data_IF_458318282007
#
_entry.id   IF_458318282007
#
_cell.length_a   1.000
_cell.length_b   1.000
_cell.length_c   1.000
_cell.angle_alpha   90.00
_cell.angle_beta   90.00
_cell.angle_gamma   90.00
#
_symmetry.space_group_name_H-M   'P 1'
#
loop_
_entity.id
_entity.type
_entity.pdbx_description
1 polymer ?
#
# COMPACT_ATOMS: atom_id res chain seq x y z
N UNK A 1 -18.62 36.67 34.03
CA UNK A 1 -18.35 36.19 32.64
C UNK A 1 -18.63 35.12 32.49
N UNK A 2 -19.33 34.81 31.32
CA UNK A 2 -20.11 33.44 31.70
C UNK A 2 -18.62 32.92 30.79
N UNK A 3 -18.46 31.57 31.11
CA UNK A 3 -17.53 30.70 29.86
C UNK A 3 -18.04 29.47 29.73
N UNK A 4 -18.24 29.57 28.05
CA UNK A 4 -18.22 28.62 27.47
C UNK A 4 -17.53 27.82 26.64
N UNK A 5 -17.44 26.55 27.05
CA UNK A 5 -16.69 25.65 26.11
C UNK A 5 -17.39 24.44 25.14
N UNK A 6 -16.77 23.58 24.55
CA UNK A 6 -17.33 22.23 24.47
C UNK A 6 -16.21 21.11 24.78
N UNK A 7 -17.26 20.02 24.78
CA UNK A 7 -16.10 18.56 25.49
C UNK A 7 -17.11 17.57 24.78
N UNK A 8 -16.07 16.46 24.64
CA UNK A 8 -16.29 15.12 23.87
C UNK A 8 -16.73 14.11 25.24
N UNK A 9 -17.85 13.42 25.51
CA UNK A 9 -18.17 12.79 26.34
C UNK A 9 -18.13 11.38 25.50
N UNK A 10 -16.77 10.48 26.04
CA UNK A 10 -16.56 9.10 25.31
C UNK A 10 -17.19 8.11 26.19
N UNK A 11 -18.15 7.16 25.64
CA UNK A 11 -18.93 5.41 26.13
C UNK A 11 -18.11 4.83 25.38
N UNK A 12 -17.15 3.64 25.66
CA UNK A 12 -16.86 2.02 25.51
C UNK A 12 -18.30 1.57 25.79
N UNK A 13 -19.12 1.16 24.48
CA UNK A 13 -20.45 0.62 23.98
C UNK A 13 -20.27 -0.74 24.16
N UNK A 14 -19.03 -1.30 23.39
CA UNK A 14 -18.47 -3.06 23.28
C UNK A 14 -17.44 -2.99 22.96
N UNK A 15 -17.11 -4.41 22.73
CA UNK A 15 -15.17 -4.73 22.90
C UNK A 15 -15.74 -6.49 22.19
N UNK A 16 -14.84 -6.39 21.27
CA UNK A 16 -14.53 -7.91 20.74
C UNK A 16 -13.00 -7.92 20.19
N UNK A 17 -13.15 -9.27 19.11
CA UNK A 17 -11.83 -9.07 17.91
C UNK A 17 -12.50 -8.69 16.85
N UNK A 18 -11.54 -8.32 16.57
CA UNK A 18 -11.37 -7.95 14.59
C UNK A 18 -9.83 -7.74 14.01
N UNK A 19 -9.96 -8.17 12.91
CA UNK A 19 -8.83 -7.44 12.00
C UNK A 19 -8.63 -6.37 11.57
N UNK A 20 -7.57 -5.74 12.37
CA UNK A 20 -7.06 -4.25 12.67
C UNK A 20 -6.07 -3.92 10.90
N UNK A 21 -6.81 -3.18 10.13
CA UNK A 21 -6.24 -2.62 8.99
C UNK A 21 -4.92 -2.11 9.25
N UNK A 22 -4.38 -1.59 10.13
CA UNK A 22 -3.13 -1.38 10.30
C UNK A 22 -2.35 -2.05 10.93
N UNK A 23 -2.63 -3.08 11.73
CA UNK A 23 -1.53 -4.24 12.45
C UNK A 23 -1.93 -5.30 11.91
N UNK A 24 -2.80 -5.64 10.82
CA UNK A 24 -2.90 -6.59 9.76
C UNK A 24 -2.96 -7.90 10.28
N UNK A 25 -3.14 -7.88 11.60
CA UNK A 25 -3.82 -9.53 12.50
C UNK A 25 -5.09 -9.18 13.41
N UNK A 26 -5.32 -10.21 13.90
CA UNK A 26 -6.57 -10.51 15.13
C UNK A 26 -6.18 -9.50 16.03
N UNK A 27 -7.36 -8.45 16.13
CA UNK A 27 -6.91 -7.76 17.74
C UNK A 27 -8.25 -7.69 18.49
N UNK A 28 -7.98 -7.21 19.66
CA UNK A 28 -9.27 -6.95 20.41
C UNK A 28 -9.13 -5.44 20.59
N UNK A 29 -10.55 -4.62 20.04
CA UNK A 29 -11.31 -3.47 19.78
C UNK A 29 -12.42 -3.14 20.78
N UNK A 30 -12.31 -1.71 21.00
CA UNK A 30 -13.21 -1.32 22.07
C UNK A 30 -14.41 -0.20 20.83
N UNK A 31 -15.76 -0.60 20.72
CA UNK A 31 -16.53 0.48 20.35
C UNK A 31 -16.78 1.55 21.09
N UNK A 32 -16.84 2.65 20.82
CA UNK A 32 -16.60 3.76 21.53
C UNK A 32 -17.44 4.72 20.68
N UNK A 33 -18.50 5.34 21.65
CA UNK A 33 -19.65 6.06 21.19
C UNK A 33 -19.00 7.57 21.73
N UNK A 34 -19.21 8.69 21.02
CA UNK A 34 -18.56 9.63 21.55
C UNK A 34 -19.92 10.87 20.77
N UNK A 35 -20.15 12.04 21.97
CA UNK A 35 -21.22 13.01 21.70
C UNK A 35 -20.42 14.20 22.32
N UNK A 36 -20.37 15.30 21.63
CA UNK A 36 -20.08 16.67 21.74
C UNK A 36 -20.94 17.17 22.55
N UNK A 37 -20.65 17.78 24.00
CA UNK A 37 -21.88 19.00 24.18
C UNK A 37 -21.04 20.14 25.15
N UNK A 38 -21.98 21.43 24.62
CA UNK A 38 -22.01 22.46 25.38
C UNK A 38 -20.95 22.47 26.80
N UNK A 39 -20.40 23.00 27.32
CA UNK A 39 -19.72 23.34 28.43
C UNK A 39 -20.56 24.59 28.67
N UNK A 40 -20.81 24.61 30.18
CA UNK A 40 -20.93 26.12 30.88
C UNK A 40 -20.46 26.28 32.18
N UNK A 41 -18.78 26.70 32.38
CA UNK A 41 -18.18 26.51 33.56
C UNK A 41 -17.45 25.41 33.70
N UNK A 42 -16.89 24.76 32.98
CA UNK A 42 -16.81 23.26 32.75
C UNK A 42 -17.65 22.02 32.70
N UNK A 43 -18.80 22.40 32.69
CA UNK A 43 -19.60 21.30 33.65
C UNK A 43 -20.41 20.76 31.96
N UNK A 44 -20.41 19.64 31.09
CA UNK A 44 -20.93 19.61 30.03
C UNK A 44 -22.88 19.43 30.23
N UNK A 45 -23.44 20.41 29.46
CA UNK A 45 -24.78 20.80 30.00
C UNK A 45 -25.75 20.21 29.24
N UNK A 46 -25.29 20.92 27.90
CA UNK A 46 -26.51 20.84 26.62
C UNK A 46 -25.14 19.55 25.58
N UNK A 47 -26.06 18.44 25.28
CA UNK A 47 -25.46 17.91 24.24
C UNK A 47 -25.89 18.20 22.57
N UNK A 48 -24.63 18.15 22.42
CA UNK A 48 -24.81 19.06 21.04
C UNK A 48 -24.62 18.29 19.45
N UNK A 49 -24.96 17.90 18.93
CA UNK A 49 -25.22 17.33 17.29
C UNK A 49 -25.01 15.25 17.60
N UNK A 50 -24.84 15.06 16.52
CA UNK A 50 -25.26 13.11 16.71
C UNK A 50 -24.09 12.66 17.55
N UNK A 51 -24.34 11.18 17.84
CA UNK A 51 -23.75 10.41 18.04
C UNK A 51 -22.56 9.78 17.67
N UNK A 52 -21.35 9.74 17.47
CA UNK A 52 -20.74 9.25 16.62
C UNK A 52 -20.13 8.12 17.19
N UNK A 53 -19.47 7.26 16.56
CA UNK A 53 -19.11 5.43 16.60
C UNK A 53 -17.82 5.30 15.99
N UNK A 54 -17.10 4.81 16.46
CA UNK A 54 -15.75 4.52 15.93
C UNK A 54 -15.43 3.18 17.36
N UNK A 55 -14.10 2.82 16.20
CA UNK A 55 -13.37 1.30 16.40
C UNK A 55 -12.06 1.90 17.20
N UNK A 56 -11.74 1.15 18.20
CA UNK A 56 -10.15 1.46 18.89
C UNK A 56 -9.74 0.38 18.44
N UNK A 57 -8.63 0.14 18.20
CA UNK A 57 -7.66 -0.87 18.45
C UNK A 57 -6.74 -1.01 19.56
N UNK A 58 -7.04 -1.28 20.33
CA UNK A 58 -6.30 -1.97 21.34
C UNK A 58 -4.81 -2.33 21.74
N UNK A 59 -4.29 -2.49 20.33
CA UNK A 59 -2.82 -2.28 20.15
C UNK A 59 -2.21 -1.06 19.62
N UNK A 60 -2.78 -0.74 18.49
CA UNK A 60 -1.99 0.33 17.76
C UNK A 60 -2.73 1.27 17.81
N UNK A 61 -4.18 1.97 18.98
CA UNK A 61 -4.76 2.71 19.06
C UNK A 61 -5.49 3.59 18.22
N UNK A 62 -5.27 3.31 17.01
CA UNK A 62 -6.12 3.80 15.85
C UNK A 62 -7.65 3.67 16.01
N UNK A 63 -7.91 4.88 15.27
CA UNK A 63 -9.71 4.80 15.15
C UNK A 63 -9.99 4.18 13.79
N UNK A 64 -10.94 3.54 13.79
CA UNK A 64 -11.80 2.83 12.57
C UNK A 64 -13.01 3.19 12.14
N UNK A 65 -13.84 3.95 10.91
CA UNK A 65 -15.30 3.18 10.69
C UNK A 65 -16.07 2.10 11.74
N UNK A 66 -16.87 1.75 12.09
CA UNK A 66 -17.70 0.67 12.44
C UNK A 66 -17.75 -0.30 11.29
N UNK A 67 -18.01 0.09 10.41
CA UNK A 67 -18.08 -0.97 9.25
C UNK A 67 -16.70 -1.64 8.85
N UNK A 68 -15.95 -1.61 9.67
CA UNK A 68 -14.38 -2.21 9.50
C UNK A 68 -15.10 -3.44 10.58
N UNK A 69 -15.97 -3.65 11.06
CA UNK A 69 -16.42 -5.69 12.09
C UNK A 69 -17.01 -5.81 11.16
N UNK A 70 -17.67 -5.14 10.02
CA UNK A 70 -18.38 -6.19 8.87
C UNK A 70 -17.59 -6.39 7.77
N UNK A 71 -16.63 -6.08 7.68
CA UNK A 71 -15.58 -6.90 6.57
C UNK A 71 -15.44 -8.21 6.70
N UNK A 72 -15.89 -9.31 6.03
CA UNK A 72 -15.98 -10.96 6.15
C UNK A 72 -14.08 -10.79 6.01
N UNK A 73 -13.71 -11.30 6.42
CA UNK A 73 -12.29 -11.78 6.28
C UNK A 73 -11.64 -12.10 5.07
N UNK A 74 -12.38 -12.88 4.54
CA UNK A 74 -12.03 -13.01 2.88
C UNK A 74 -11.91 -11.78 1.66
N UNK A 75 -12.71 -11.06 2.20
CA UNK A 75 -12.90 -9.67 1.37
C UNK A 75 -11.82 -8.63 2.27
N UNK A 76 -11.48 -8.88 3.04
CA UNK A 76 -10.02 -8.27 3.69
C UNK A 76 -9.06 -8.86 3.19
N UNK A 77 -9.18 -9.95 3.13
CA UNK A 77 -7.65 -10.62 2.36
C UNK A 77 -7.50 -10.02 1.12
N UNK A 78 -8.33 -10.29 -0.20
CA UNK A 78 -8.90 -9.67 -0.75
C UNK A 78 -8.22 -8.54 -1.46
N UNK A 79 -8.81 -7.25 -0.56
CA UNK A 79 -8.01 -6.01 -0.60
C UNK A 79 -6.88 -5.60 0.12
N UNK A 80 -6.48 -6.76 0.43
CA UNK A 80 -4.92 -6.42 0.71
C UNK A 80 -4.14 -7.08 -0.04
N UNK A 81 -4.69 -8.05 -0.90
CA UNK A 81 -3.88 -8.33 -2.11
C UNK A 81 -4.05 -7.39 -3.24
N UNK A 82 -4.72 -7.09 -3.47
CA UNK A 82 -4.96 -5.82 -4.37
C UNK A 82 -4.46 -4.78 -3.92
N UNK A 83 -4.51 -3.97 -3.16
CA UNK A 83 -3.55 -2.89 -2.54
C UNK A 83 -2.26 -3.33 -2.81
N UNK A 84 -1.88 -4.41 -2.28
CA UNK A 84 -0.26 -4.89 -2.43
C UNK A 84 -0.29 -4.87 -4.22
N UNK A 85 -0.66 -5.35 -4.92
CA UNK A 85 -0.52 -5.70 -6.15
C UNK A 85 -0.35 -4.07 -6.70
N UNK A 86 -0.88 -3.30 -6.45
CA UNK A 86 -1.30 -1.99 -7.54
C UNK A 86 -0.09 -0.98 -6.68
N UNK A 87 0.26 -1.43 -5.36
CA UNK A 87 1.79 -0.33 -4.81
C UNK A 87 2.67 -1.15 -5.49
N UNK A 88 2.97 -2.28 -5.67
CA UNK A 88 4.19 -2.87 -6.54
C UNK A 88 4.11 -2.19 -7.83
N UNK A 89 2.76 -2.41 -8.59
CA UNK A 89 3.05 -1.76 -10.07
C UNK A 89 3.17 -0.51 -10.54
N UNK A 90 2.93 -0.10 -8.99
CA UNK A 90 2.92 1.77 -9.22
C UNK A 90 4.95 1.79 -9.11
N UNK A 91 5.50 0.98 -8.32
CA UNK A 91 6.66 1.27 -8.02
C UNK A 91 7.75 0.64 -9.49
N UNK A 92 6.70 -0.63 -9.69
CA UNK A 92 7.50 -1.14 -11.42
C UNK A 92 7.32 -0.09 -12.46
N UNK A 93 6.27 0.72 -12.51
CA UNK A 93 6.06 2.16 -13.53
C UNK A 93 7.37 2.99 -12.92
N UNK A 94 7.40 3.25 -11.87
CA UNK A 94 7.91 4.53 -11.76
C UNK A 94 9.82 4.22 -11.96
N UNK A 95 9.85 2.90 -12.03
CA UNK A 95 11.24 2.18 -12.40
C UNK A 95 11.54 2.15 -13.21
N UNK A 96 10.70 1.72 -14.30
CA UNK A 96 10.59 1.52 -15.80
C UNK A 96 10.52 3.04 -16.81
N UNK A 97 9.95 4.06 -16.13
CA UNK A 97 10.27 5.38 -16.75
C UNK A 97 11.06 6.06 -16.10
N UNK A 98 11.97 5.58 -15.46
CA UNK A 98 13.18 6.75 -14.65
C UNK A 98 14.07 7.45 -15.53
N UNK A 99 14.34 6.61 -16.99
CA UNK A 99 14.89 8.06 -17.86
C UNK A 99 13.74 8.71 -18.73
N UNK A 100 12.83 8.48 -17.78
CA UNK A 100 11.55 10.09 -18.77
C UNK A 100 11.30 9.48 -20.00
N UNK A 101 11.63 8.15 -20.69
CA UNK A 101 11.27 7.46 -21.91
C UNK A 101 9.92 6.59 -21.70
N UNK A 102 9.13 6.29 -22.89
CA UNK A 102 8.22 4.90 -22.39
C UNK A 102 8.13 4.06 -23.77
N UNK A 103 9.06 3.28 -23.67
CA UNK A 103 8.69 2.31 -25.17
C UNK A 103 7.92 0.93 -25.04
N UNK A 104 7.05 0.79 -25.63
CA UNK A 104 6.24 -0.31 -25.80
C UNK A 104 6.60 -1.88 -25.34
N UNK A 105 7.88 -1.83 -25.75
CA UNK A 105 8.00 -2.70 -24.73
C UNK A 105 8.34 -3.20 -23.27
N UNK A 106 8.51 -1.86 -22.66
CA UNK A 106 8.47 -1.67 -21.50
C UNK A 106 7.14 -1.64 -20.71
N UNK A 107 6.17 -0.97 -21.82
CA UNK A 107 4.60 -1.34 -21.34
C UNK A 107 4.20 -3.09 -21.53
N UNK A 108 4.74 -3.19 -22.29
CA UNK A 108 4.37 -5.01 -22.83
C UNK A 108 4.86 -5.90 -21.20
N UNK A 109 5.98 -5.58 -20.65
CA UNK A 109 6.73 -5.67 -19.77
C UNK A 109 5.84 -5.65 -18.90
N UNK A 110 5.69 -4.58 -17.98
CA UNK A 110 4.48 -4.29 -16.70
C UNK A 110 3.18 -5.14 -17.01
N UNK A 111 2.44 -5.14 -18.05
CA UNK A 111 1.24 -6.09 -18.35
C UNK A 111 1.95 -7.56 -18.38
N UNK A 112 2.89 -8.36 -18.70
CA UNK A 112 3.30 -9.65 -18.03
C UNK A 112 3.80 -9.94 -17.14
N UNK A 113 4.04 -9.13 -16.29
CA UNK A 113 4.67 -8.91 -14.49
C UNK A 113 3.05 -8.94 -14.18
N UNK A 114 2.59 -8.01 -14.41
CA UNK A 114 1.03 -8.25 -13.90
C UNK A 114 0.41 -9.64 -13.74
N UNK A 115 0.04 -10.30 -15.12
CA UNK A 115 -0.24 -11.79 -15.17
C UNK A 115 0.71 -12.75 -14.88
N UNK A 116 1.81 -12.78 -14.66
CA UNK A 116 2.69 -13.97 -14.14
C UNK A 116 2.71 -13.64 -12.88
N UNK A 117 2.92 -12.67 -12.00
CA UNK A 117 3.66 -12.85 -10.84
C UNK A 117 1.64 -12.38 -9.95
N UNK A 118 0.53 -11.89 -10.36
CA UNK A 118 -0.48 -11.44 -9.67
C UNK A 118 -1.66 -12.35 -10.22
N UNK A 119 -1.65 -12.74 -11.24
CA UNK A 119 -2.70 -13.53 -12.18
C UNK A 119 -3.57 -12.50 -12.45
N UNK A 120 -3.46 -11.36 -12.79
CA UNK A 120 -4.28 -10.63 -13.68
C UNK A 120 -3.84 -9.68 -14.52
N UNK A 121 -4.96 -9.95 -16.00
CA UNK A 121 -3.82 -9.06 -16.95
C UNK A 121 -4.40 -7.41 -16.89
N UNK A 122 -3.37 -6.59 -16.76
CA UNK A 122 -3.65 -4.92 -16.88
C UNK A 122 -3.48 -4.37 -18.21
N UNK A 123 -4.61 -3.88 -18.28
CA UNK A 123 -5.19 -3.42 -19.84
C UNK A 123 -4.07 -2.52 -20.18
N UNK A 124 -3.68 -2.67 -21.56
CA UNK A 124 -2.59 -1.65 -21.94
C UNK A 124 -2.86 -0.49 -21.99
N UNK A 125 -3.39 -0.05 -22.50
CA UNK A 125 -4.09 1.70 -22.21
C UNK A 125 -4.10 2.10 -20.90
N UNK A 126 -4.60 1.50 -19.90
CA UNK A 126 -4.28 1.45 -18.25
C UNK A 126 -3.01 2.12 -17.89
N UNK A 127 -1.60 0.95 -18.42
CA UNK A 127 -0.12 1.05 -18.35
C UNK A 127 -0.22 2.17 -19.23
N UNK A 128 -0.47 2.04 -20.11
CA UNK A 128 0.28 3.42 -20.99
C UNK A 128 -0.09 5.09 -20.13
N UNK A 129 -1.57 5.26 -19.61
CA UNK A 129 -1.93 6.16 -18.71
C UNK A 129 -0.57 6.04 -17.38
N UNK A 130 -0.44 5.19 -16.58
CA UNK A 130 0.05 5.32 -15.70
C UNK A 130 1.69 5.92 -15.92
N UNK A 131 1.93 5.27 -16.91
CA UNK A 131 3.72 5.55 -17.47
C UNK A 131 3.69 7.26 -17.35
N UNK A 132 2.73 7.48 -18.36
CA UNK A 132 2.85 9.18 -19.06
C UNK A 132 2.55 10.12 -17.89
N UNK A 133 1.66 9.35 -17.01
CA UNK A 133 1.50 9.83 -15.61
C UNK A 133 2.85 9.86 -14.65
N UNK A 134 3.37 9.06 -14.56
CA UNK A 134 4.68 8.98 -13.97
C UNK A 134 5.78 9.55 -14.13
N UNK A 135 6.00 9.69 -16.24
CA UNK A 135 6.87 10.81 -16.73
C UNK A 135 6.73 12.06 -16.25
N UNK A 136 5.28 12.61 -16.04
CA UNK A 136 4.86 14.08 -15.73
C UNK A 136 5.26 14.37 -14.56
N UNK A 137 4.95 13.93 -13.68
CA UNK A 137 5.04 14.03 -12.44
C UNK A 137 6.22 14.32 -11.42
N UNK A 138 6.85 13.36 -12.45
CA UNK A 138 8.63 13.43 -11.93
C UNK A 138 8.83 12.62 -10.32
N UNK A 139 8.18 12.15 -9.52
CA UNK A 139 8.44 11.49 -8.48
C UNK A 139 9.32 10.20 -8.84
N UNK A 140 10.22 9.95 -7.58
CA UNK A 140 11.40 8.80 -7.65
C UNK A 140 10.83 7.69 -6.76
N UNK A 141 10.44 6.19 -7.43
CA UNK A 141 10.33 5.29 -7.27
C UNK A 141 10.29 4.72 -5.81
N UNK A 142 11.45 5.05 -5.50
CA UNK A 142 12.11 4.97 -4.08
C UNK A 142 11.27 6.03 -3.27
N UNK A 143 10.92 7.13 -3.15
CA UNK A 143 9.79 7.60 -2.67
C UNK A 143 8.41 7.51 -2.43
N UNK A 144 8.23 6.84 -3.14
CA UNK A 144 6.86 6.44 -3.25
C UNK A 144 6.59 5.17 -2.47
N UNK A 145 7.64 4.47 -2.74
CA UNK A 145 7.98 2.81 -2.08
C UNK A 145 8.22 2.61 -0.47
N UNK A 146 8.72 4.33 0.00
CA UNK A 146 8.95 4.38 1.42
C UNK A 146 7.78 4.33 2.00
N UNK A 147 6.29 5.33 1.41
CA UNK A 147 5.02 5.08 2.32
C UNK A 147 4.28 3.89 2.16
N UNK A 148 4.87 2.83 1.69
CA UNK A 148 3.86 1.84 1.86
C UNK A 148 5.29 0.18 1.97
N UNK A 149 6.35 0.43 2.01
CA UNK A 149 7.27 -0.65 2.25
C UNK A 149 6.70 -0.74 3.83
N UNK A 150 7.04 0.05 4.63
CA UNK A 150 6.25 -0.61 6.25
C UNK A 150 5.69 -1.62 6.10
N UNK A 151 4.35 -1.67 5.72
CA UNK A 151 3.28 -2.78 5.61
C UNK A 151 3.84 -3.38 5.08
N UNK A 152 4.84 -3.88 4.32
CA UNK A 152 5.28 -5.29 3.57
C UNK A 152 6.15 -5.80 4.46
N UNK A 153 5.85 -7.70 4.64
CA UNK A 153 6.54 -8.69 5.16
C UNK A 153 7.50 -9.12 4.19
N UNK A 154 8.51 -9.90 4.89
CA UNK A 154 9.77 -10.31 3.93
C UNK A 154 9.38 -10.91 2.40
N UNK A 155 8.45 -11.78 2.10
CA UNK A 155 7.96 -12.27 0.94
C UNK A 155 7.30 -11.53 -0.01
N UNK A 156 6.68 -10.48 0.80
CA UNK A 156 5.66 -9.25 -0.61
C UNK A 156 7.27 -8.22 -0.32
N UNK A 157 8.49 -8.13 0.15
CA UNK A 157 9.51 -7.13 -0.45
C UNK A 157 10.14 -8.36 -1.43
N UNK A 158 10.31 -9.48 -1.41
CA UNK A 158 11.46 -10.51 -2.41
C UNK A 158 10.05 -10.28 -3.49
N UNK A 159 8.97 -10.43 -3.73
CA UNK A 159 8.48 -10.79 -4.93
C UNK A 159 7.94 -9.44 -5.37
N UNK A 160 7.84 -8.30 -4.69
CA UNK A 160 8.04 -6.55 -5.24
C UNK A 160 9.23 -6.68 -6.07
N UNK A 161 10.56 -6.55 -5.41
CA UNK A 161 11.82 -6.78 -5.73
C UNK A 161 11.87 -7.53 -6.98
N UNK A 162 11.48 -8.73 -7.80
CA UNK A 162 11.28 -9.96 -8.57
C UNK A 162 10.75 -9.09 -9.82
N UNK A 163 9.40 -8.92 -8.98
CA UNK A 163 8.39 -8.21 -9.73
C UNK A 163 9.09 -6.63 -10.85
N UNK A 164 9.42 -5.82 -10.05
CA UNK A 164 10.20 -4.39 -10.50
C UNK A 164 11.16 -4.90 -11.56
N UNK A 165 12.05 -5.59 -10.88
CA UNK A 165 13.38 -5.76 -11.95
C UNK A 165 12.83 -6.70 -13.45
N UNK A 166 11.93 -7.53 -13.29
CA UNK A 166 11.11 -8.26 -14.73
C UNK A 166 10.35 -7.14 -15.40
N UNK A 167 10.57 -6.08 -14.79
CA UNK A 167 9.76 -5.38 -15.35
C UNK A 167 10.55 -3.87 -16.59
N UNK A 168 11.40 -3.73 -15.43
CA UNK A 168 12.73 -2.95 -16.22
C UNK A 168 13.64 -3.60 -17.18
N UNK A 169 13.91 -5.21 -16.71
CA UNK A 169 14.76 -5.60 -17.66
C UNK A 169 14.15 -5.95 -19.27
N UNK A 170 12.87 -5.35 -19.27
CA UNK A 170 12.60 -6.17 -19.99
C UNK A 170 13.30 -6.60 -21.93
N UNK A 171 14.21 -5.45 -22.09
CA UNK A 171 14.76 -5.47 -23.14
C UNK A 171 16.08 -5.84 -23.06
N UNK A 172 16.50 -6.34 -21.77
CA UNK A 172 17.94 -6.66 -22.18
C UNK A 172 19.13 -5.76 -21.33
N UNK A 173 18.37 -4.58 -21.82
CA UNK A 173 19.84 -3.52 -21.54
C UNK A 173 19.17 -2.83 -20.39
N UNK A 174 19.59 -2.40 -19.36
CA UNK A 174 18.91 -1.48 -18.04
C UNK A 174 19.89 -0.14 -18.63
N UNK A 175 18.50 0.94 -18.52
CA UNK A 175 19.15 2.23 -18.61
C UNK A 175 20.10 2.91 -17.02
N UNK A 176 21.05 3.52 -17.30
CA UNK A 176 21.55 3.82 -15.94
C UNK A 176 20.74 4.55 -14.88
N UNK A 177 19.47 4.89 -15.41
CA UNK A 177 18.78 5.79 -14.33
C UNK A 177 17.56 4.74 -14.15
N UNK A 178 17.71 3.50 -14.64
CA UNK A 178 16.63 2.20 -14.29
C UNK A 178 17.40 1.45 -13.41
N UNK A 179 19.01 1.43 -13.63
CA UNK A 179 19.50 1.03 -12.81
C UNK A 179 19.69 1.63 -11.39
N UNK A 180 20.31 2.54 -11.10
CA UNK A 180 20.02 3.99 -9.78
C UNK A 180 18.37 3.67 -9.42
N UNK A 181 17.55 3.25 -9.91
CA UNK A 181 16.05 3.23 -9.58
C UNK A 181 16.25 1.98 -8.73
N UNK A 182 16.74 0.70 -9.26
CA UNK A 182 16.57 -0.59 -8.72
C UNK A 182 17.36 -0.44 -7.58
N UNK A 183 18.68 -0.22 -7.18
CA UNK A 183 19.17 -0.32 -6.50
C UNK A 183 18.98 0.73 -5.47
N UNK A 184 18.17 1.92 -5.40
CA UNK A 184 17.45 2.54 -4.65
C UNK A 184 16.12 1.70 -3.99
N UNK A 185 15.27 1.29 -5.24
CA UNK A 185 13.97 0.16 -4.56
C UNK A 185 14.65 -0.75 -3.23
N UNK A 186 16.06 -1.70 -3.94
CA UNK A 186 16.64 -2.94 -3.32
C UNK A 186 17.25 -2.40 -1.94
N UNK A 187 17.68 -0.94 -1.78
CA UNK A 187 17.92 -0.44 -0.11
C UNK A 187 16.53 0.20 0.69
N UNK A 188 15.66 0.78 -0.03
CA UNK A 188 14.38 1.03 0.62
C UNK A 188 13.81 -0.13 0.96
N UNK A 189 13.64 -0.95 0.42
CA UNK A 189 12.96 -2.58 0.83
C UNK A 189 13.64 -3.12 2.25
N UNK A 190 15.30 -2.87 1.95
CA UNK A 190 15.91 -3.20 3.17
C UNK A 190 16.26 -5.30 2.55
N UNK A 191 16.13 -5.45 1.76
CA UNK A 191 17.03 -6.11 0.82
C UNK A 191 18.66 -6.41 1.02
N UNK A 192 19.27 -7.77 1.82
CA UNK A 192 20.95 -7.59 1.79
C UNK A 192 21.31 -8.08 0.45
N UNK A 193 22.53 -7.83 -0.06
CA UNK A 193 22.85 -8.42 -1.71
C UNK A 193 22.27 -9.91 -2.23
N UNK A 194 22.53 -10.38 -1.32
CA UNK A 194 22.10 -12.34 -1.14
C UNK A 194 20.82 -12.07 -1.93
N UNK A 195 19.60 -11.86 -0.87
CA UNK A 195 18.24 -11.57 -1.36
C UNK A 195 17.87 -10.64 -2.65
N UNK A 196 18.82 -9.85 -3.29
CA UNK A 196 18.45 -9.03 -4.07
C UNK A 196 19.01 -10.26 -5.54
N UNK A 197 20.26 -10.66 -5.34
CA UNK A 197 20.82 -11.52 -6.44
C UNK A 197 19.80 -12.75 -6.30
N UNK A 198 19.20 -13.25 -5.42
CA UNK A 198 18.20 -14.47 -5.72
C UNK A 198 17.19 -13.99 -6.27
N UNK A 199 16.44 -12.88 -5.88
CA UNK A 199 15.83 -12.13 -6.83
C UNK A 199 15.68 -12.00 -7.97
N UNK A 200 16.57 -11.40 -7.89
CA UNK A 200 17.23 -11.46 -10.01
C UNK A 200 17.25 -12.74 -10.85
N UNK A 201 17.86 -13.56 -10.39
CA UNK A 201 18.19 -15.09 -10.56
C UNK A 201 16.80 -16.04 -10.70
N UNK A 202 15.99 -15.59 -9.89
CA UNK A 202 14.70 -16.50 -10.34
C UNK A 202 13.81 -15.65 -11.17
N UNK A 203 13.48 -13.70 -11.19
CA UNK A 203 13.13 -13.47 -12.40
C UNK A 203 13.85 -14.04 -13.84
N UNK A 204 15.15 -13.99 -13.36
CA UNK A 204 15.58 -14.49 -15.21
C UNK A 204 15.19 -15.66 -15.93
N UNK A 205 15.28 -17.23 -14.75
CA UNK A 205 14.21 -18.19 -14.55
C UNK A 205 13.54 -18.43 -14.75
N UNK A 206 12.74 -17.44 -14.35
CA UNK A 206 11.38 -17.04 -15.11
C UNK A 206 10.82 -16.70 -16.35
N UNK A 207 11.58 -15.70 -16.86
CA UNK A 207 11.79 -14.82 -18.05
C UNK A 207 11.88 -16.20 -18.98
N UNK A 208 13.31 -17.01 -18.61
CA UNK A 208 13.53 -17.68 -19.64
C UNK A 208 12.81 -18.90 -19.62
N UNK A 209 11.59 -19.30 -19.28
CA UNK A 209 10.58 -20.14 -19.40
C UNK A 209 9.47 -19.82 -20.22
N UNK A 210 9.25 -18.93 -20.11
CA UNK A 210 8.17 -18.05 -21.06
C UNK A 210 8.36 -17.67 -22.24
N UNK A 211 9.65 -17.38 -22.95
CA UNK A 211 9.98 -17.27 -24.49
C UNK A 211 10.24 -18.56 -25.36
N UNK A 212 9.98 -19.65 -24.51
CA UNK A 212 10.04 -21.37 -24.70
C UNK A 212 8.82 -21.55 -25.69
#
# INVERSE_FOLDING_TARGET
MLLIGTTDLRRTRDRGDFRCPQCRQLQPYRLKSVRPFLTLYFIPTIPMGAVQHYVECDECRQAFEPAVLEIDPSTAVHLEQQQFHQEVMNVAVLTVVADGEITEAEIKSLGHVAELLFGEPADREDLGRMCAAATQVGYKAHNYLRSVVPRWDRDQKYLAMKAIFMAASAEGDLTPEQLEALVAVQRTLGLSEEDFQSAIEEALAIADQYDR
#
